data_IF_531974288985
#
_entry.id   IF_531974288985
#
_cell.length_a   1.000
_cell.length_b   1.000
_cell.length_c   1.000
_cell.angle_alpha   90.00
_cell.angle_beta   90.00
_cell.angle_gamma   90.00
#
_symmetry.space_group_name_H-M   'P 1'
#
loop_
_entity.id
_entity.type
_entity.pdbx_description
1 polymer ?
#
# COMPACT_ATOMS: atom_id res chain seq x y z
N UNK A 1 16.45 4.24 3.56
CA UNK A 1 15.34 3.80 4.24
C UNK A 1 15.82 3.06 5.51
N UNK A 2 15.14 4.09 7.12
CA UNK A 2 16.01 2.95 7.80
C UNK A 2 14.92 2.23 8.60
N UNK A 3 15.72 0.87 8.85
CA UNK A 3 15.14 -0.36 9.56
C UNK A 3 14.37 0.38 10.76
N UNK A 4 14.10 1.17 11.60
CA UNK A 4 13.80 1.77 12.27
C UNK A 4 12.36 2.47 12.64
N UNK A 5 12.42 2.93 10.89
CA UNK A 5 11.08 3.54 10.85
C UNK A 5 10.24 2.84 10.32
N UNK A 6 10.26 1.00 10.04
CA UNK A 6 9.14 0.18 9.59
C UNK A 6 9.07 -0.61 10.85
N UNK A 7 7.70 0.32 11.17
CA UNK A 7 7.55 -0.34 12.18
C UNK A 7 6.25 -1.19 12.23
N UNK A 8 5.74 -1.30 11.41
CA UNK A 8 4.34 -2.32 11.00
C UNK A 8 4.51 -3.68 10.03
N UNK A 9 4.46 -4.25 10.39
CA UNK A 9 4.43 -5.89 9.58
C UNK A 9 3.08 -5.68 9.08
N UNK A 10 3.06 -5.82 7.62
CA UNK A 10 2.29 -5.61 6.23
C UNK A 10 2.60 -7.11 6.19
N UNK A 11 0.83 -7.44 5.90
CA UNK A 11 0.46 -8.00 4.29
C UNK A 11 0.20 -8.12 3.11
N UNK A 12 0.38 -8.14 1.96
CA UNK A 12 0.02 -7.63 0.88
C UNK A 12 -0.71 -9.11 0.21
N UNK A 13 -1.93 -8.62 0.04
CA UNK A 13 -3.01 -9.80 -0.25
C UNK A 13 -2.68 -9.34 -2.09
N UNK A 14 -3.22 -10.69 -2.76
CA UNK A 14 -3.53 -10.12 -4.07
C UNK A 14 -5.26 -10.82 -4.17
N UNK A 15 -5.76 -10.47 -4.97
CA UNK A 15 -7.40 -10.85 -5.91
C UNK A 15 -7.15 -11.98 -6.22
N UNK A 16 -7.82 -13.18 -5.59
CA UNK A 16 -8.59 -14.56 -6.17
C UNK A 16 -9.66 -14.48 -7.19
N UNK A 17 -10.03 -14.59 -8.22
CA UNK A 17 -11.36 -15.04 -8.80
C UNK A 17 -11.86 -16.38 -8.41
N UNK A 18 -12.77 -16.49 -7.11
CA UNK A 18 -13.02 -17.75 -6.93
C UNK A 18 -14.46 -18.35 -7.65
N UNK A 19 -14.75 -19.55 -7.99
CA UNK A 19 -15.85 -20.00 -8.40
C UNK A 19 -16.97 -19.28 -8.27
N UNK A 20 -18.09 -18.97 -9.11
CA UNK A 20 -19.39 -18.11 -9.06
C UNK A 20 -19.07 -16.25 -8.81
N UNK A 21 -18.14 -16.33 -9.29
CA UNK A 21 -17.55 -14.44 -9.47
C UNK A 21 -16.98 -13.71 -7.81
N UNK A 22 -17.07 -14.87 -6.87
CA UNK A 22 -16.66 -14.39 -5.81
C UNK A 22 -15.28 -14.09 -5.78
N UNK A 23 -15.11 -12.81 -5.04
CA UNK A 23 -13.11 -12.22 -4.96
C UNK A 23 -13.14 -13.28 -3.36
N UNK A 24 -11.87 -13.57 -3.83
CA UNK A 24 -11.11 -13.90 -2.68
C UNK A 24 -9.85 -13.34 -2.23
N UNK A 25 -8.82 -13.26 -1.05
CA UNK A 25 -7.68 -12.62 -1.02
C UNK A 25 -6.62 -13.55 -0.70
N UNK A 26 -5.18 -13.85 -0.96
CA UNK A 26 -4.58 -14.93 -0.58
C UNK A 26 -3.30 -13.60 -0.92
N UNK A 27 -2.45 -14.05 0.43
CA UNK A 27 -1.19 -13.84 0.85
C UNK A 27 -0.35 -13.61 -0.60
N UNK A 28 0.09 -12.34 -0.99
CA UNK A 28 1.00 -12.31 -1.91
C UNK A 28 2.53 -11.78 -1.16
N UNK A 29 2.86 -11.75 -0.19
CA UNK A 29 3.56 -11.41 0.28
C UNK A 29 3.91 -10.61 1.91
N UNK A 30 5.08 -10.62 2.73
CA UNK A 30 4.66 -9.93 3.94
C UNK A 30 5.90 -9.10 3.87
N UNK A 31 5.74 -7.98 4.58
CA UNK A 31 7.02 -7.29 4.65
C UNK A 31 6.89 -5.93 5.96
N UNK A 32 7.56 -5.44 6.33
CA UNK A 32 7.30 -4.21 7.18
C UNK A 32 7.14 -2.78 6.13
N UNK A 33 6.50 -1.67 7.07
CA UNK A 33 6.23 -0.88 6.60
C UNK A 33 5.90 0.22 7.29
N UNK A 34 6.15 1.14 7.11
CA UNK A 34 6.06 2.87 7.89
C UNK A 34 4.17 3.06 7.51
N UNK A 35 3.75 3.90 8.38
CA UNK A 35 1.79 3.96 8.05
C UNK A 35 1.99 5.46 8.10
N UNK A 36 1.57 6.37 7.78
CA UNK A 36 1.70 7.72 8.12
C UNK A 36 0.30 8.30 7.27
N UNK A 37 -0.81 8.99 8.32
CA UNK A 37 -1.81 9.82 7.63
C UNK A 37 -1.34 11.48 6.86
N UNK A 38 -2.12 11.12 5.46
CA UNK A 38 -1.99 12.67 4.89
C UNK A 38 -2.85 13.57 5.62
N UNK A 39 -1.80 14.59 5.62
CA UNK A 39 -2.46 15.61 6.30
C UNK A 39 -3.23 16.81 4.46
N UNK A 40 -4.10 17.52 4.75
CA UNK A 40 -4.97 17.92 4.11
C UNK A 40 -3.94 19.08 3.29
N UNK A 41 -2.99 19.30 3.49
CA UNK A 41 -1.56 20.17 3.10
C UNK A 41 -1.22 19.25 1.80
N UNK A 42 -0.81 18.25 2.49
CA UNK A 42 0.29 17.14 1.19
C UNK A 42 -1.06 16.56 0.61
N UNK A 43 -1.84 16.50 0.94
CA UNK A 43 -3.34 16.06 -0.07
C UNK A 43 -3.50 17.18 -1.32
N UNK A 44 -4.02 18.44 -1.41
CA UNK A 44 -3.44 19.59 -2.32
C UNK A 44 -2.40 19.33 -3.69
N UNK A 45 -1.17 19.04 -2.47
CA UNK A 45 -0.34 19.07 -3.55
C UNK A 45 0.19 17.50 -4.29
N UNK A 46 -0.59 16.85 -4.17
CA UNK A 46 -0.65 15.49 -5.43
C UNK A 46 -1.36 15.44 -6.02
N UNK A 47 -0.86 15.87 -7.00
CA UNK A 47 -2.00 16.07 -8.89
C UNK A 47 -1.87 14.07 -9.00
N UNK A 48 -2.72 13.64 -9.35
CA UNK A 48 -3.18 12.54 -10.34
C UNK A 48 -3.57 11.66 -9.38
N UNK A 49 -2.99 12.14 -8.09
CA UNK A 49 -3.59 10.37 -6.92
C UNK A 49 -5.50 10.62 -6.74
N UNK A 50 -5.95 9.89 -6.31
CA UNK A 50 -7.02 9.62 -5.87
C UNK A 50 -7.49 10.19 -4.65
N UNK A 51 -8.75 11.42 -4.74
CA UNK A 51 -9.50 12.11 -3.70
C UNK A 51 -9.44 11.18 -2.49
N UNK A 52 -9.64 9.90 -2.77
CA UNK A 52 -10.38 8.81 -1.20
C UNK A 52 -8.78 8.43 -0.66
N UNK A 53 -7.76 9.20 -1.34
CA UNK A 53 -6.24 8.61 -0.33
C UNK A 53 -6.17 9.04 1.16
N UNK A 54 -5.77 8.14 1.89
CA UNK A 54 -5.81 8.85 3.31
C UNK A 54 -4.44 8.35 3.98
N UNK A 55 -4.01 7.48 3.60
CA UNK A 55 -2.64 7.58 4.02
C UNK A 55 -1.52 6.86 2.83
N UNK A 56 -0.01 7.67 3.62
CA UNK A 56 1.26 6.84 2.68
C UNK A 56 1.68 5.78 3.38
N UNK A 57 1.91 5.07 2.63
CA UNK A 57 2.76 3.70 3.22
C UNK A 57 3.95 3.37 2.36
N UNK A 58 5.03 3.29 3.47
CA UNK A 58 6.71 3.23 2.77
C UNK A 58 6.63 2.08 3.11
N UNK A 59 7.68 1.13 2.48
CA UNK A 59 7.86 -0.01 2.79
C UNK A 59 9.31 -0.55 1.98
N UNK A 60 10.07 -1.66 2.04
CA UNK A 60 10.76 -1.88 1.39
C UNK A 60 10.68 -2.24 -0.18
N UNK A 61 11.14 -1.79 -0.77
CA UNK A 61 11.34 -2.46 -2.41
C UNK A 61 10.91 -3.93 -2.53
N UNK A 62 9.66 -4.42 -3.35
CA UNK A 62 9.20 -5.51 -3.35
C UNK A 62 8.28 -5.45 -5.07
N UNK A 63 9.37 -6.49 -5.63
CA UNK A 63 8.72 -6.06 -7.03
C UNK A 63 7.38 -7.29 -7.03
N UNK A 64 6.04 -6.62 -8.04
CA UNK A 64 5.09 -7.07 -8.39
C UNK A 64 3.74 -6.99 -7.50
N UNK A 65 3.99 -5.38 -6.92
CA UNK A 65 2.92 -5.25 -6.35
C UNK A 65 2.30 -4.19 -7.52
N UNK A 66 0.95 -4.63 -7.44
CA UNK A 66 -0.10 -3.77 -8.59
C UNK A 66 -0.97 -2.90 -7.64
N UNK A 67 -2.07 -2.01 -8.18
CA UNK A 67 -3.07 -1.33 -7.65
C UNK A 67 -4.23 -2.15 -7.56
N UNK A 68 -4.38 -3.42 -7.89
CA UNK A 68 -5.25 -4.44 -7.47
C UNK A 68 -4.75 -5.08 -6.76
N UNK A 69 -3.71 -5.18 -5.72
CA UNK A 69 -4.01 -5.77 -4.40
C UNK A 69 -3.87 -4.50 -3.36
N UNK A 70 -4.36 -5.21 -1.89
CA UNK A 70 -4.12 -4.52 -0.86
C UNK A 70 -3.62 -5.17 0.18
N UNK A 71 -3.33 -4.40 1.34
CA UNK A 71 -2.53 -4.17 2.46
C UNK A 71 -2.96 -3.91 3.70
N UNK A 72 -3.01 -4.97 4.24
CA UNK A 72 -3.42 -5.25 5.61
C UNK A 72 -2.30 -5.71 7.11
N UNK A 73 -2.52 -4.22 8.01
CA UNK A 73 -1.45 -4.08 8.88
C UNK A 73 -2.67 -3.97 10.13
N UNK A 74 -2.23 -5.32 11.23
CA UNK A 74 -2.77 -5.77 11.57
C UNK A 74 -4.13 -6.08 11.68
N UNK A 75 -5.09 -5.09 11.69
CA UNK A 75 -6.74 -5.33 11.86
C UNK A 75 -7.30 -4.49 10.65
N UNK A 76 -6.13 -3.96 10.23
CA UNK A 76 -6.44 -2.69 9.59
C UNK A 76 -6.35 -2.94 7.73
N UNK A 77 -6.90 -2.57 6.96
CA UNK A 77 -7.33 -2.74 5.19
C UNK A 77 -7.17 -1.39 5.05
N UNK A 78 -6.29 -1.72 4.02
CA UNK A 78 -6.03 -0.42 2.84
C UNK A 78 -5.89 -0.69 1.35
N UNK A 79 -6.94 0.07 1.23
CA UNK A 79 -6.58 -0.01 -0.96
C UNK A 79 -5.49 0.33 -1.30
N UNK A 80 -5.00 -0.05 -2.01
CA UNK A 80 -4.11 1.05 -3.03
C UNK A 80 -4.80 1.68 -3.70
N UNK A 81 -4.11 2.85 -4.00
CA UNK A 81 -4.94 3.90 -4.46
C UNK A 81 -4.37 4.62 -5.86
N UNK A 82 -2.79 4.30 -5.79
CA UNK A 82 -2.41 4.31 -7.08
C UNK A 82 -1.32 3.17 -7.28
N UNK A 83 -0.91 3.42 -8.71
CA UNK A 83 0.33 2.21 -8.91
C UNK A 83 1.58 2.29 -7.68
N UNK A 84 1.95 1.59 -6.84
CA UNK A 84 3.42 1.74 -6.33
C UNK A 84 4.44 2.77 -6.35
N UNK A 85 5.42 3.51 -6.04
CA UNK A 85 6.53 4.45 -6.80
C UNK A 85 7.62 3.53 -5.76
N UNK A 86 8.81 3.60 -6.77
CA UNK A 86 9.51 3.13 -6.99
C UNK A 86 10.54 4.14 -6.54
N UNK A 87 11.15 4.58 -5.03
CA UNK A 87 11.42 5.54 -5.27
C UNK A 87 12.99 6.25 -5.38
N UNK A 88 13.16 6.98 -6.46
CA UNK A 88 14.24 7.47 -7.40
C UNK A 88 14.95 5.78 -7.95
N UNK A 89 14.08 5.34 -8.50
CA UNK A 89 14.12 4.02 -8.76
C UNK A 89 15.21 3.17 -8.77
N UNK A 90 15.88 3.07 -7.29
CA UNK A 90 16.68 2.10 -6.56
C UNK A 90 16.44 1.20 -6.95
N UNK A 91 14.84 0.64 -6.70
CA UNK A 91 14.76 -0.75 -5.91
C UNK A 91 15.11 -0.83 -4.91
N UNK A 92 15.16 0.20 -3.64
CA UNK A 92 15.13 0.04 -2.38
C UNK A 92 13.70 0.16 -1.61
N UNK A 93 13.00 1.17 -1.70
CA UNK A 93 11.56 2.06 -1.49
C UNK A 93 10.76 1.72 -2.30
N UNK A 94 9.70 1.49 -2.01
CA UNK A 94 8.29 1.53 -2.38
C UNK A 94 7.37 2.47 -1.52
N UNK A 95 6.80 3.46 -2.37
CA UNK A 95 5.97 4.29 -1.44
C UNK A 95 4.28 4.38 -2.40
N UNK A 96 3.40 4.10 -1.32
CA UNK A 96 1.90 3.45 -1.51
C UNK A 96 1.08 4.42 -0.94
N UNK A 97 0.13 5.07 -1.72
CA UNK A 97 -0.66 6.13 -1.47
C UNK A 97 -1.99 4.97 -1.70
N UNK A 98 -2.92 4.80 0.04
CA UNK A 98 -3.81 4.01 -0.12
C UNK A 98 -4.84 4.88 0.67
N UNK A 99 -6.05 4.33 0.74
CA UNK A 99 -7.13 4.07 1.01
C UNK A 99 -8.18 3.08 2.33
N UNK A 100 -7.74 3.65 3.54
CA UNK A 100 -8.36 2.55 4.61
C UNK A 100 -9.45 2.61 4.12
N UNK A 101 -9.76 1.29 4.71
CA UNK A 101 -11.19 0.31 4.47
C UNK A 101 -11.84 0.42 5.39
N UNK A 102 -13.03 0.81 5.73
CA UNK A 102 -13.57 0.77 6.76
C UNK A 102 -14.74 -0.31 6.93
#
# INVERSE_FOLDING_TARGET
MRAGTLRHPVTIQEPIDGPSSTLTWATFATSRASLDPISGREFFSMQGIDTATTHRIRMRYLAGITAKMRLVIGTRRFRIAAPPRNLKERNRELEIFAEEIL
#
